data_IF_928490455295
#
_entry.id   IF_928490455295
#
_cell.length_a   1.000
_cell.length_b   1.000
_cell.length_c   1.000
_cell.angle_alpha   90.00
_cell.angle_beta   90.00
_cell.angle_gamma   90.00
#
_symmetry.space_group_name_H-M   'P 1'
#
loop_
_entity.id
_entity.type
_entity.pdbx_description
1 polymer ?
#
# COMPACT_ATOMS: atom_id res chain seq x y z
N UNK A 1 -8.56 -7.12 -26.97
CA UNK A 1 -7.40 -8.23 -26.29
C UNK A 1 -6.48 -6.93 -25.81
N UNK A 2 -6.33 -5.47 -25.77
CA UNK A 2 -5.53 -4.57 -25.89
C UNK A 2 -6.19 -3.88 -24.80
N UNK A 3 -7.02 -3.63 -24.24
CA UNK A 3 -7.32 -2.77 -23.25
C UNK A 3 -7.37 -3.10 -21.60
N UNK A 4 -8.16 -4.49 -20.82
CA UNK A 4 -7.97 -5.12 -20.03
C UNK A 4 -6.56 -5.16 -19.42
N UNK A 5 -5.29 -5.67 -20.31
CA UNK A 5 -4.40 -5.46 -19.30
C UNK A 5 -3.97 -4.81 -18.83
N UNK A 6 -3.92 -3.58 -19.77
CA UNK A 6 -3.04 -1.95 -19.25
C UNK A 6 -4.08 -1.67 -17.59
N UNK A 7 -5.15 -1.71 -18.13
CA UNK A 7 -5.71 -1.27 -16.78
C UNK A 7 -5.24 -1.77 -14.94
N UNK A 8 -4.97 -3.54 -15.63
CA UNK A 8 -4.46 -4.74 -14.69
C UNK A 8 -3.18 -4.28 -13.99
N UNK A 9 -2.30 -3.91 -14.78
CA UNK A 9 -0.83 -3.44 -14.99
C UNK A 9 -1.01 -2.27 -13.88
N UNK A 10 -2.15 -1.18 -14.56
CA UNK A 10 -2.03 0.30 -13.97
C UNK A 10 -2.35 -0.04 -12.49
N UNK A 11 -3.43 -0.91 -12.12
CA UNK A 11 -3.95 -1.30 -10.55
C UNK A 11 -2.65 -2.11 -10.09
N UNK A 12 -1.75 -3.14 -10.75
CA UNK A 12 -0.67 -3.58 -9.98
C UNK A 12 0.36 -2.56 -9.61
N UNK A 13 0.57 -1.52 -10.16
CA UNK A 13 1.67 -0.77 -10.04
C UNK A 13 1.23 0.20 -8.81
N UNK A 14 0.05 0.74 -9.17
CA UNK A 14 -0.38 1.58 -8.21
C UNK A 14 -0.35 0.85 -6.68
N UNK A 15 -1.04 -0.56 -6.31
CA UNK A 15 -0.89 -1.35 -5.34
C UNK A 15 0.66 -1.34 -4.86
N UNK A 16 1.63 -1.85 -5.85
CA UNK A 16 2.93 -1.97 -5.23
C UNK A 16 3.73 -0.27 -5.12
N UNK A 17 3.03 0.59 -5.45
CA UNK A 17 3.84 1.46 -4.97
C UNK A 17 3.11 2.15 -3.42
N UNK A 18 1.90 1.90 -3.25
CA UNK A 18 0.83 2.51 -2.02
C UNK A 18 0.87 1.69 -0.87
N UNK A 19 0.79 0.50 -1.40
CA UNK A 19 0.66 -0.40 0.17
C UNK A 19 1.95 -0.29 0.73
N UNK A 20 3.26 -0.23 0.69
CA UNK A 20 3.80 -0.95 1.29
C UNK A 20 4.09 1.25 1.74
N UNK A 21 3.84 1.90 1.37
CA UNK A 21 3.52 3.56 1.94
C UNK A 21 2.78 3.02 2.93
N UNK A 22 1.59 3.24 2.71
CA UNK A 22 0.33 2.62 3.74
C UNK A 22 0.56 1.51 4.77
N UNK A 23 1.49 0.51 4.46
CA UNK A 23 1.73 -0.01 5.95
C UNK A 23 2.91 0.63 6.57
N UNK A 24 4.03 1.26 6.24
CA UNK A 24 4.94 2.52 6.61
C UNK A 24 4.59 3.48 7.32
N UNK A 25 3.19 4.10 7.27
CA UNK A 25 2.30 5.12 7.85
C UNK A 25 1.71 4.29 8.85
N UNK A 26 1.11 3.43 9.04
CA UNK A 26 0.41 2.61 10.20
C UNK A 26 1.18 2.11 11.13
N UNK A 27 2.95 1.92 10.79
CA UNK A 27 3.92 1.82 11.61
C UNK A 27 4.34 2.48 12.64
N UNK A 28 4.38 3.82 12.21
CA UNK A 28 4.37 5.04 12.79
C UNK A 28 3.17 5.51 13.15
N UNK A 29 2.59 5.41 12.89
CA UNK A 29 1.01 5.81 13.93
C UNK A 29 0.91 4.85 14.91
N UNK A 30 1.41 3.87 14.88
CA UNK A 30 0.90 2.56 16.07
C UNK A 30 2.01 3.04 16.89
N UNK A 31 3.24 2.89 16.68
CA UNK A 31 3.87 4.12 17.86
C UNK A 31 3.79 5.14 18.24
N UNK A 32 3.25 5.97 17.05
CA UNK A 32 2.56 7.13 18.10
C UNK A 32 1.51 7.26 19.34
N UNK A 33 1.08 6.13 18.57
CA UNK A 33 -0.41 5.81 19.74
C UNK A 33 -0.11 5.12 20.86
N UNK A 34 1.17 4.43 21.06
CA UNK A 34 1.55 3.35 21.72
C UNK A 34 2.25 4.80 22.93
N UNK A 35 2.81 5.84 22.44
CA UNK A 35 3.45 7.09 23.18
C UNK A 35 2.18 7.72 23.81
N UNK A 36 1.36 8.02 22.99
CA UNK A 36 0.18 9.01 23.19
C UNK A 36 -0.50 8.76 24.73
N UNK A 37 -0.75 9.82 25.46
CA UNK A 37 -1.41 9.91 26.68
C UNK A 37 -2.61 9.29 26.34
N UNK A 38 -3.14 7.83 25.85
CA UNK A 38 -4.37 7.67 25.77
C UNK A 38 -4.54 6.72 27.26
N UNK A 39 -6.22 7.03 27.66
CA UNK A 39 -6.43 6.17 28.63
C UNK A 39 -6.37 3.96 28.49
N UNK A 40 -6.98 4.23 27.37
CA UNK A 40 -6.56 2.65 26.90
C UNK A 40 -6.20 1.98 25.68
N UNK A 41 -5.00 2.37 25.55
CA UNK A 41 -4.29 2.26 23.58
C UNK A 41 -4.31 0.77 23.12
N UNK A 42 -4.54 -0.08 23.78
CA UNK A 42 -4.31 -1.47 23.21
C UNK A 42 -5.45 -1.77 22.67
N UNK A 43 -6.65 -1.28 22.12
CA UNK A 43 -7.61 -1.75 21.23
C UNK A 43 -6.88 -1.25 19.86
N UNK A 44 -6.52 0.11 19.84
CA UNK A 44 -6.37 1.07 18.88
C UNK A 44 -5.32 0.17 18.33
N UNK A 45 -4.01 0.00 19.19
CA UNK A 45 -2.86 -0.61 18.68
C UNK A 45 -3.38 -2.39 18.04
N UNK A 46 -3.50 -3.02 18.52
CA UNK A 46 -4.34 -4.08 17.96
C UNK A 46 -5.06 -4.39 16.45
N UNK A 47 -5.76 -2.99 16.30
CA UNK A 47 -6.73 -3.05 15.49
C UNK A 47 -5.38 -2.76 14.10
N UNK A 48 -4.89 -1.71 14.25
CA UNK A 48 -3.49 -1.53 13.64
C UNK A 48 -2.96 -2.69 13.20
N UNK A 49 -2.36 -3.33 14.13
CA UNK A 49 -1.23 -4.49 14.25
C UNK A 49 -1.84 -5.53 13.25
N UNK A 50 -3.34 -5.78 13.50
CA UNK A 50 -4.05 -6.47 12.51
C UNK A 50 -4.34 -6.52 10.85
N UNK A 51 -4.35 -4.90 10.72
CA UNK A 51 -4.18 -3.61 8.88
C UNK A 51 -2.73 -4.40 8.83
N UNK A 52 -1.53 -4.24 9.73
CA UNK A 52 -0.08 -4.21 9.20
C UNK A 52 0.10 -5.71 8.74
N UNK A 53 -0.63 -6.24 9.43
CA UNK A 53 -0.64 -8.04 9.45
C UNK A 53 -1.23 -8.65 7.77
N UNK A 54 -2.29 -7.85 7.55
CA UNK A 54 -2.94 -7.96 6.40
C UNK A 54 -2.29 -7.52 5.42
N UNK A 55 -1.81 -6.32 5.46
CA UNK A 55 -0.79 -5.66 4.37
C UNK A 55 0.54 -6.17 4.12
N UNK A 56 1.26 -6.83 5.13
CA UNK A 56 1.94 -7.93 4.89
C UNK A 56 1.81 -9.03 3.96
N UNK A 57 0.84 -9.47 4.34
CA UNK A 57 0.12 -10.81 3.59
C UNK A 57 -0.13 -10.16 2.21
N UNK A 58 -0.89 -9.04 1.78
CA UNK A 58 -1.08 -8.56 0.47
C UNK A 58 0.01 -8.26 -0.28
N UNK A 59 1.30 -7.60 0.34
CA UNK A 59 2.27 -7.39 -0.43
C UNK A 59 3.16 -8.49 -0.61
N UNK A 60 2.61 -9.83 0.31
CA UNK A 60 3.19 -11.15 -0.40
C UNK A 60 3.26 -11.50 -1.60
N UNK A 61 1.75 -11.40 -1.73
CA UNK A 61 1.09 -11.96 -3.25
C UNK A 61 1.12 -10.50 -3.93
N UNK A 62 1.00 -9.51 -4.01
CA UNK A 62 1.60 -8.67 -4.91
C UNK A 62 3.19 -8.86 -5.81
N UNK A 63 3.98 -9.02 -4.73
CA UNK A 63 5.30 -9.40 -5.45
C UNK A 63 5.15 -10.27 -6.16
N UNK A 64 4.92 -11.37 -5.46
CA UNK A 64 4.63 -12.79 -6.61
C UNK A 64 4.03 -12.38 -8.46
N UNK A 65 2.68 -11.58 -7.58
CA UNK A 65 2.29 -11.49 -9.05
C UNK A 65 3.22 -10.56 -10.01
N UNK A 66 3.78 -9.37 -9.38
CA UNK A 66 4.62 -8.62 -9.97
C UNK A 66 5.99 -9.36 -10.76
N UNK A 67 6.01 -10.47 -9.93
CA UNK A 67 7.24 -11.31 -10.72
C UNK A 67 6.86 -11.65 -11.69
N UNK A 68 5.66 -12.15 -11.95
CA UNK A 68 4.97 -13.52 -12.24
C UNK A 68 4.69 -12.42 -14.17
N UNK A 69 3.92 -11.47 -13.70
CA UNK A 69 4.01 -10.03 -14.56
C UNK A 69 5.01 -9.64 -15.16
N UNK A 70 6.32 -9.78 -14.85
CA UNK A 70 7.12 -8.98 -15.43
C UNK A 70 7.22 -7.75 -15.06
N UNK A 71 6.69 -7.14 -13.87
CA UNK A 71 6.59 -5.82 -13.80
C UNK A 71 7.59 -5.55 -12.87
N UNK A 72 8.80 -4.88 -13.11
CA UNK A 72 9.20 -3.93 -12.07
C UNK A 72 9.44 -2.35 -11.85
N UNK A 73 9.39 -1.86 -10.64
CA UNK A 73 9.09 -0.93 -10.50
C UNK A 73 10.26 -0.62 -9.27
N UNK A 74 10.97 0.93 -9.77
CA UNK A 74 12.23 1.52 -9.34
C UNK A 74 11.65 2.79 -9.05
N UNK A 75 11.59 2.96 -7.37
CA UNK A 75 11.95 4.30 -6.74
C UNK A 75 12.86 5.80 -7.41
N UNK A 76 12.06 6.33 -7.78
CA UNK A 76 13.69 7.48 -7.71
C UNK A 76 13.05 8.65 -6.89
N UNK A 77 13.44 9.54 -7.08
CA UNK A 77 13.52 10.67 -5.64
C UNK A 77 12.40 11.56 -5.68
N UNK A 78 11.86 11.93 -6.85
CA UNK A 78 10.48 11.98 -7.00
C UNK A 78 9.47 11.72 -8.09
N UNK A 79 9.72 10.30 -8.59
CA UNK A 79 8.78 9.61 -9.47
C UNK A 79 8.99 8.24 -8.96
N UNK A 80 8.31 7.30 -9.90
CA UNK A 80 8.22 5.63 -10.36
C UNK A 80 8.70 5.08 -11.62
N UNK A 81 9.75 4.67 -11.78
CA UNK A 81 10.42 4.17 -13.29
C UNK A 81 9.13 3.04 -13.12
N UNK A 82 8.35 2.63 -14.09
CA UNK A 82 7.76 1.29 -14.13
C UNK A 82 8.31 0.88 -14.94
N UNK A 83 8.84 -0.87 -15.38
CA UNK A 83 8.85 -1.40 -16.69
C UNK A 83 8.50 -2.40 -16.67
N UNK A 84 7.75 -2.74 -17.84
CA UNK A 84 7.27 -3.90 -17.80
C UNK A 84 7.10 -4.21 -19.46
N UNK A 85 7.60 -5.62 -19.96
CA UNK A 85 7.78 -6.32 -20.85
C UNK A 85 8.57 -5.83 -22.23
N UNK A 86 9.48 -4.41 -21.90
CA UNK A 86 9.78 -3.91 -22.46
C UNK A 86 9.54 -2.13 -23.09
N UNK A 87 8.23 -2.17 -22.36
CA UNK A 87 7.62 -0.93 -21.83
C UNK A 87 7.89 0.06 -20.74
N UNK A 88 8.58 1.22 -20.76
CA UNK A 88 9.17 2.00 -19.80
C UNK A 88 8.13 3.36 -19.84
N UNK A 89 7.65 3.33 -18.27
CA UNK A 89 6.85 4.83 -17.87
C UNK A 89 7.32 5.26 -16.82
N UNK A 90 6.96 6.93 -17.16
CA UNK A 90 7.72 7.34 -15.44
C UNK A 90 6.16 7.61 -14.85
N UNK A 91 5.74 7.14 -13.64
CA UNK A 91 4.89 8.33 -12.64
C UNK A 91 5.45 9.03 -11.91
N UNK A 92 4.67 10.00 -11.79
CA UNK A 92 4.42 10.85 -10.69
C UNK A 92 3.60 10.87 -9.82
N UNK A 93 3.37 11.08 -8.58
CA UNK A 93 2.05 11.64 -8.16
C UNK A 93 2.46 12.84 -7.04
N UNK A 94 1.60 13.33 -7.30
CA UNK A 94 1.59 15.05 -6.16
C UNK A 94 1.58 14.42 -4.53
N UNK A 95 2.27 15.41 -3.27
CA UNK A 95 2.18 14.98 -2.06
C UNK A 95 0.79 14.63 -1.52
N UNK A 96 -0.24 15.78 -2.14
CA UNK A 96 -1.84 15.32 -1.77
C UNK A 96 -2.20 14.25 -2.51
N UNK A 97 -2.17 13.83 -3.48
CA UNK A 97 -2.90 12.66 -4.16
C UNK A 97 -2.06 11.49 -3.18
N UNK A 98 -0.91 11.04 -2.97
CA UNK A 98 -0.08 10.27 -2.06
C UNK A 98 -0.79 10.16 -0.74
N UNK A 99 -1.07 11.41 -0.22
CA UNK A 99 -1.37 11.27 1.31
C UNK A 99 -3.02 11.06 1.18
N UNK A 100 -4.35 11.02 0.14
CA UNK A 100 -5.45 10.89 -0.12
C UNK A 100 -5.38 9.19 -0.42
N UNK A 101 -4.59 9.09 -1.48
CA UNK A 101 -4.56 7.19 -1.43
C UNK A 101 -3.97 6.40 -0.66
N UNK A 102 -3.12 6.92 0.48
CA UNK A 102 -2.76 6.25 1.58
C UNK A 102 -3.73 5.93 2.55
N UNK A 103 -4.52 7.08 2.82
CA UNK A 103 -5.45 7.39 4.19
C UNK A 103 -6.82 6.83 3.22
N UNK A 104 -7.09 6.46 2.54
CA UNK A 104 -8.25 5.58 1.89
C UNK A 104 -7.82 4.28 1.80
N UNK A 105 -6.66 3.96 2.00
CA UNK A 105 -6.08 2.24 1.93
C UNK A 105 -6.17 2.27 3.42
N UNK A 106 -5.30 3.11 4.30
CA UNK A 106 -5.71 2.69 5.97
C UNK A 106 -6.99 2.34 6.22
N UNK A 107 -8.10 3.26 5.78
CA UNK A 107 -9.44 3.72 6.27
C UNK A 107 -9.95 1.72 5.77
N UNK A 108 -9.72 1.56 4.36
CA UNK A 108 -10.53 -0.03 4.10
C UNK A 108 -9.51 -0.60 5.07
N UNK A 109 -8.29 -1.05 4.91
CA UNK A 109 -7.94 -2.12 5.84
C UNK A 109 -8.14 -1.84 7.05
N UNK A 110 -8.04 -1.01 8.03
CA UNK A 110 -8.82 -1.13 9.14
C UNK A 110 -10.22 -1.11 9.18
N UNK A 111 -11.19 -1.09 8.46
CA UNK A 111 -12.40 -1.79 8.31
C UNK A 111 -12.34 -3.13 8.44
N UNK A 112 -11.96 -3.25 7.26
CA UNK A 112 -11.23 -4.81 7.12
C UNK A 112 -11.20 -5.95 8.46
N UNK A 113 -10.33 -5.23 9.32
CA UNK A 113 -10.02 -6.15 10.75
C UNK A 113 -11.26 -5.51 11.75
N UNK A 114 -12.19 -4.68 11.42
CA UNK A 114 -13.51 -5.02 12.32
C UNK A 114 -14.46 -6.02 11.92
N UNK A 115 -14.22 -5.92 10.56
CA UNK A 115 -15.32 -6.99 9.92
C UNK A 115 -14.93 -8.50 10.15
N UNK A 116 -13.99 -9.11 10.39
CA UNK A 116 -13.40 -10.45 11.12
C UNK A 116 -14.29 -11.03 12.18
N UNK A 117 -15.33 -10.93 12.27
CA UNK A 117 -15.77 -11.43 14.07
C UNK A 117 -16.64 -12.98 13.30
#
# INVERSE_FOLDING_TARGET
MSILHEEQIQQLVHQFIFLPLTRTVLERDRQKIEQARLKIPFPYMQMIDAAIAKITLDLRNLRREARRSGLTIYKEEQSYLVVWRGYRSEVRYTPDAMRRHVTDMMSDYLKRTLIQK
#
